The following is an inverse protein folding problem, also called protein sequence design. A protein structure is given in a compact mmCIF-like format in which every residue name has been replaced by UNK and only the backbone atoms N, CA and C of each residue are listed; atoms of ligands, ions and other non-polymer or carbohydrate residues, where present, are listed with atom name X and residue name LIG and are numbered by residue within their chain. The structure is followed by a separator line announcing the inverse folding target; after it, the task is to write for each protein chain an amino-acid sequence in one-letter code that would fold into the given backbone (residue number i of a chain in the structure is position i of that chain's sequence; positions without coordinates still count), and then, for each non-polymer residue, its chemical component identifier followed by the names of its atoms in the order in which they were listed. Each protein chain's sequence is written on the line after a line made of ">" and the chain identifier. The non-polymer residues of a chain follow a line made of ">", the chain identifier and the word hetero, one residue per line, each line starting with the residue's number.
data_IF_828580187674
#
_entry.id   IF_828580187674
#
_cell.length_a   1.000
_cell.length_b   1.000
_cell.length_c   1.000
_cell.angle_alpha   90.00
_cell.angle_beta   90.00
_cell.angle_gamma   90.00
#
_symmetry.space_group_name_H-M   'P 1'
#
loop_
_entity.id
_entity.type
_entity.pdbx_description
1 polymer ?
#
# COMPACT_ATOMS: atom_id res chain seq x y z
N UNK A 1 -34.52 -26.35 16.51
CA UNK A 1 -34.60 -24.71 17.08
C UNK A 1 -33.19 -24.62 17.40
N UNK A 2 -32.73 -24.96 18.41
CA UNK A 2 -31.17 -24.23 19.37
C UNK A 2 -30.53 -24.60 17.69
N UNK A 3 -30.06 -26.64 17.22
CA UNK A 3 -29.23 -26.21 16.16
C UNK A 3 -29.16 -25.51 14.66
N UNK A 4 -30.98 -24.80 14.22
CA UNK A 4 -31.01 -23.91 13.78
C UNK A 4 -30.55 -22.81 14.03
N UNK A 5 -30.67 -22.09 14.52
CA UNK A 5 -30.58 -20.96 15.19
C UNK A 5 -28.92 -20.53 15.39
N UNK A 6 -28.08 -21.56 16.30
CA UNK A 6 -26.93 -22.19 16.25
C UNK A 6 -26.48 -21.85 14.63
N UNK A 7 -26.84 -22.55 13.61
CA UNK A 7 -26.31 -22.12 12.04
C UNK A 7 -26.50 -21.01 11.42
N UNK A 8 -27.78 -20.75 11.93
CA UNK A 8 -27.93 -19.11 11.72
C UNK A 8 -27.07 -18.19 12.59
N UNK A 9 -26.68 -17.89 13.44
CA UNK A 9 -25.33 -17.43 14.06
C UNK A 9 -24.60 -17.80 13.28
N UNK A 10 -23.86 -18.89 13.09
CA UNK A 10 -22.79 -18.67 11.90
C UNK A 10 -22.48 -18.22 10.71
N UNK A 11 -23.83 -18.41 10.53
CA UNK A 11 -23.72 -17.57 8.99
C UNK A 11 -23.96 -15.93 9.23
N UNK A 12 -24.41 -15.57 10.22
CA UNK A 12 -24.54 -13.98 10.29
C UNK A 12 -23.15 -13.48 10.47
N UNK A 13 -22.39 -14.42 11.62
CA UNK A 13 -20.87 -13.96 11.85
C UNK A 13 -20.18 -13.97 10.30
N UNK A 14 -20.59 -15.05 9.56
CA UNK A 14 -19.75 -15.38 7.66
C UNK A 14 -20.10 -14.13 7.19
N UNK A 15 -20.84 -13.45 7.70
CA UNK A 15 -21.72 -12.35 6.30
C UNK A 15 -21.26 -10.80 7.49
N UNK A 16 -21.14 -10.49 8.48
CA UNK A 16 -20.76 -9.96 9.23
C UNK A 16 -18.88 -9.71 8.53
N UNK A 17 -18.25 -10.39 8.61
CA UNK A 17 -17.13 -10.92 8.46
C UNK A 17 -16.71 -10.37 6.90
N UNK A 18 -17.37 -10.69 6.00
CA UNK A 18 -17.56 -10.69 4.54
C UNK A 18 -17.91 -9.01 4.24
N UNK A 19 -18.58 -8.75 5.16
CA UNK A 19 -19.11 -7.13 5.39
C UNK A 19 -18.13 -6.13 6.23
N UNK A 20 -16.66 -6.24 6.50
CA UNK A 20 -15.93 -6.39 7.21
C UNK A 20 -16.46 -4.93 8.37
N UNK A 21 -17.58 -6.28 8.97
CA UNK A 21 -18.25 -5.13 10.64
C UNK A 21 -17.11 -5.20 11.74
N UNK A 22 -17.09 -4.06 12.21
CA UNK A 22 -16.35 -4.12 13.37
C UNK A 22 -17.27 -4.42 15.03
N UNK A 23 -16.44 -4.86 15.68
CA UNK A 23 -17.06 -5.29 16.93
C UNK A 23 -18.04 -4.83 17.76
N UNK A 24 -18.31 -3.40 17.71
CA UNK A 24 -19.37 -2.52 18.18
C UNK A 24 -20.78 -2.93 17.40
N UNK A 25 -20.05 -3.18 16.13
CA UNK A 25 -21.37 -3.02 15.28
C UNK A 25 -21.87 -4.69 15.44
N UNK A 26 -21.10 -5.81 15.63
CA UNK A 26 -21.53 -7.04 15.28
C UNK A 26 -22.27 -7.42 16.64
N UNK A 27 -21.73 -6.68 17.99
CA UNK A 27 -22.26 -6.80 19.32
C UNK A 27 -23.70 -6.01 19.62
N UNK A 28 -23.40 -4.93 18.70
CA UNK A 28 -25.07 -4.31 18.47
C UNK A 28 -26.82 -5.29 18.81
N UNK A 29 -26.83 -6.42 17.48
CA UNK A 29 -27.30 -7.34 17.97
C UNK A 29 -27.28 -8.25 18.71
N UNK A 30 -27.98 -7.98 20.25
CA UNK A 30 -27.65 -8.84 21.02
C UNK A 30 -28.26 -10.33 21.26
N UNK A 31 -29.06 -10.48 20.29
CA UNK A 31 -29.98 -11.93 20.07
C UNK A 31 -28.92 -13.25 19.90
N UNK A 32 -27.92 -12.30 19.31
CA UNK A 32 -26.36 -13.60 18.88
C UNK A 32 -25.98 -13.93 20.01
N UNK A 33 -26.14 -13.36 21.42
CA UNK A 33 -25.34 -13.86 22.66
C UNK A 33 -25.92 -14.52 23.47
N UNK A 34 -27.90 -14.16 22.76
CA UNK A 34 -28.73 -15.02 23.89
C UNK A 34 -28.67 -16.38 24.02
N UNK A 35 -29.38 -17.31 25.35
CA UNK A 35 -29.09 -18.66 25.43
C UNK A 35 -30.87 -19.07 25.53
N UNK A 36 -31.70 -17.79 24.56
CA UNK A 36 -32.93 -18.30 24.35
C UNK A 36 -33.31 -18.74 22.64
N UNK A 37 -33.92 -20.25 22.92
CA UNK A 37 -34.03 -20.34 21.53
C UNK A 37 -35.72 -20.96 21.65
N UNK A 38 -35.89 -20.06 21.49
CA UNK A 38 -37.86 -19.83 20.89
C UNK A 38 -37.82 -19.69 19.29
N UNK A 39 -39.22 -19.62 18.77
CA UNK A 39 -39.64 -19.37 17.83
C UNK A 39 -39.47 -17.48 17.47
N UNK A 40 -39.49 -17.14 18.19
CA UNK A 40 -39.44 -15.41 18.41
C UNK A 40 -37.92 -15.33 17.98
N UNK A 41 -36.99 -15.92 18.97
CA UNK A 41 -35.57 -16.12 18.42
C UNK A 41 -35.03 -16.21 17.06
N UNK A 42 -35.60 -17.36 16.72
CA UNK A 42 -35.46 -17.65 15.23
C UNK A 42 -35.92 -17.13 14.22
N UNK A 43 -36.77 -16.26 14.41
CA UNK A 43 -37.53 -14.95 13.34
C UNK A 43 -36.43 -13.27 13.07
N UNK A 44 -35.96 -13.25 14.83
CA UNK A 44 -35.04 -12.49 14.56
C UNK A 44 -33.88 -12.61 14.01
N UNK A 45 -33.16 -13.85 14.15
CA UNK A 45 -32.00 -14.07 13.09
C UNK A 45 -32.06 -14.04 12.09
N UNK A 46 -33.09 -14.72 11.25
CA UNK A 46 -33.73 -14.99 10.25
C UNK A 46 -33.70 -13.74 9.03
N UNK A 47 -34.22 -12.72 10.00
CA UNK A 47 -34.50 -11.19 9.63
C UNK A 47 -33.00 -10.39 10.00
N UNK A 48 -32.64 -10.67 10.93
CA UNK A 48 -30.99 -10.58 10.92
C UNK A 48 -30.33 -10.45 9.73
N UNK A 49 -30.22 -12.17 9.68
CA UNK A 49 -29.39 -12.37 8.03
C UNK A 49 -29.80 -12.29 6.71
N UNK A 50 -31.02 -11.75 6.76
CA UNK A 50 -31.77 -11.24 5.64
C UNK A 50 -31.03 -9.43 5.33
N UNK A 51 -31.46 -8.88 6.37
CA UNK A 51 -30.83 -7.55 6.70
C UNK A 51 -28.83 -7.25 6.37
N UNK A 52 -28.64 -8.13 6.23
CA UNK A 52 -26.69 -8.26 6.62
C UNK A 52 -26.64 -8.73 5.12
N UNK A 53 -27.85 -9.55 4.37
CA UNK A 53 -27.27 -10.34 2.87
C UNK A 53 -27.96 -8.97 2.26
N UNK A 54 -28.83 -8.20 2.09
CA UNK A 54 -29.50 -7.35 1.10
C UNK A 54 -28.59 -5.72 1.41
N UNK A 55 -27.91 -5.67 2.43
CA UNK A 55 -26.72 -4.72 3.05
C UNK A 55 -25.49 -5.27 2.01
N UNK A 56 -24.94 -6.50 1.94
CA UNK A 56 -23.89 -7.17 1.25
C UNK A 56 -24.72 -6.65 -0.76
N UNK A 57 -25.21 -7.28 -1.02
CA UNK A 57 -25.91 -7.14 -2.11
C UNK A 57 -25.79 -5.76 -2.64
N UNK A 58 -26.26 -5.12 -2.14
CA UNK A 58 -26.57 -3.30 -2.37
C UNK A 58 -25.21 -2.93 -2.25
N UNK A 59 -23.90 -3.01 -1.68
CA UNK A 59 -22.80 -2.47 -1.35
C UNK A 59 -21.73 -3.68 -1.60
N UNK A 60 -22.12 -4.40 -2.43
CA UNK A 60 -21.37 -5.31 -3.19
C UNK A 60 -20.05 -5.06 -3.86
N UNK A 61 -20.03 -3.96 -4.33
CA UNK A 61 -18.71 -3.53 -5.00
C UNK A 61 -17.34 -2.85 -4.00
N UNK A 62 -18.26 -2.47 -2.64
CA UNK A 62 -17.37 -1.82 -2.39
C UNK A 62 -16.58 -3.30 -1.06
N UNK A 63 -17.37 -4.05 -1.02
CA UNK A 63 -16.74 -5.55 -0.09
C UNK A 63 -16.05 -6.17 -1.28
N UNK A 64 -16.17 -6.02 -2.74
CA UNK A 64 -15.41 -7.05 -3.14
C UNK A 64 -14.22 -5.88 -3.70
N UNK A 65 -13.71 -4.75 -4.08
CA UNK A 65 -12.91 -3.87 -4.13
C UNK A 65 -11.93 -3.60 -2.67
N UNK A 66 -12.66 -4.27 -1.66
CA UNK A 66 -11.87 -3.81 -0.41
C UNK A 66 -11.30 -5.14 0.22
N UNK A 67 -11.85 -5.96 -0.64
CA UNK A 67 -11.39 -8.08 -0.49
C UNK A 67 -10.42 -7.93 -1.00
N UNK A 68 -9.99 -7.61 -2.56
CA UNK A 68 -9.40 -7.52 -3.97
C UNK A 68 -7.81 -6.25 -2.80
N UNK A 69 -8.19 -5.12 -2.12
CA UNK A 69 -7.36 -4.31 -1.42
C UNK A 69 -6.38 -5.22 -0.48
N UNK A 70 -7.12 -6.11 0.31
CA UNK A 70 -6.34 -7.08 1.45
C UNK A 70 -5.76 -8.09 0.75
N UNK A 71 -6.32 -8.64 -0.08
CA UNK A 71 -5.38 -9.37 -0.86
C UNK A 71 -3.65 -8.93 -1.28
N UNK A 72 -4.18 -7.81 -2.24
CA UNK A 72 -3.04 -7.16 -2.92
C UNK A 72 -2.08 -6.35 -1.83
N UNK A 73 -2.49 -5.84 -0.27
CA UNK A 73 -1.71 -5.90 0.60
C UNK A 73 -1.26 -6.52 1.40
N UNK A 74 -1.60 -7.77 1.25
CA UNK A 74 -1.07 -9.21 2.00
C UNK A 74 0.00 -9.40 0.93
N UNK A 75 0.27 -9.60 0.02
CA UNK A 75 1.23 -9.50 -1.63
C UNK A 75 2.23 -8.62 -1.12
N UNK A 76 1.83 -7.25 -1.20
CA UNK A 76 2.81 -5.95 -1.52
C UNK A 76 3.94 -6.53 0.17
N UNK A 77 3.16 -6.80 1.44
CA UNK A 77 3.97 -6.93 2.31
C UNK A 77 4.84 -8.23 2.44
N UNK A 78 4.75 -9.02 1.70
CA UNK A 78 5.43 -10.43 1.70
C UNK A 78 6.24 -10.10 0.79
N UNK A 79 5.85 -9.71 -0.28
CA UNK A 79 7.23 -8.95 -1.46
C UNK A 79 8.06 -8.20 -0.64
N UNK A 80 7.74 -6.92 0.24
CA UNK A 80 8.36 -6.00 0.99
C UNK A 80 9.16 -7.10 1.95
N UNK A 81 8.83 -8.13 2.62
CA UNK A 81 9.38 -9.16 3.27
C UNK A 81 10.78 -9.66 2.54
N UNK A 82 10.52 -10.39 1.50
CA UNK A 82 11.31 -10.78 0.26
C UNK A 82 12.62 -9.72 -0.15
N UNK A 83 11.92 -8.97 -0.42
CA UNK A 83 12.67 -7.64 -0.58
C UNK A 83 13.66 -7.30 0.24
N UNK A 84 13.65 -7.52 1.84
CA UNK A 84 13.97 -7.51 2.96
C UNK A 84 15.72 -8.44 3.28
N UNK A 85 15.38 -9.55 2.33
CA UNK A 85 16.32 -10.49 2.33
C UNK A 85 17.55 -10.01 1.71
N UNK A 86 18.87 -10.17 2.45
CA UNK A 86 20.22 -9.94 1.74
C UNK A 86 20.66 -10.66 0.49
N UNK A 87 20.25 -12.10 0.47
CA UNK A 87 20.54 -13.21 -0.05
C UNK A 87 19.15 -13.33 -1.57
N UNK A 88 18.56 -12.65 -1.65
CA UNK A 88 17.28 -12.43 -2.86
C UNK A 88 17.96 -12.58 -4.20
N UNK A 89 18.56 -11.96 -4.51
CA UNK A 89 19.57 -11.90 -6.10
C UNK A 89 20.40 -13.26 -6.06
N UNK A 90 20.43 -13.88 -4.78
CA UNK A 90 21.28 -15.83 -5.20
C UNK A 90 20.11 -16.52 -6.18
N UNK A 91 18.39 -15.96 -5.87
CA UNK A 91 17.45 -16.77 -6.69
C UNK A 91 17.73 -16.76 -7.97
N UNK A 92 17.68 -17.62 -8.92
CA UNK A 92 18.02 -18.06 -10.25
C UNK A 92 16.71 -17.05 -11.00
N UNK A 93 16.88 -16.11 -11.74
CA UNK A 93 15.93 -15.54 -12.48
C UNK A 93 14.92 -14.06 -11.75
N UNK A 94 15.80 -14.04 -10.69
CA UNK A 94 15.00 -12.91 -9.57
C UNK A 94 16.05 -11.55 -10.02
N UNK A 95 16.10 -10.51 -10.44
CA UNK A 95 16.63 -9.23 -10.82
C UNK A 95 15.93 -7.87 -10.09
N UNK A 96 16.75 -6.56 -10.20
CA UNK A 96 16.30 -5.69 -9.59
C UNK A 96 15.41 -4.67 -10.58
N UNK A 97 15.09 -5.23 -11.27
CA UNK A 97 14.61 -4.48 -12.45
C UNK A 97 12.95 -5.01 -12.97
N UNK A 98 12.95 -6.69 -12.14
CA UNK A 98 11.76 -7.43 -11.91
C UNK A 98 11.34 -7.07 -10.50
N UNK A 99 11.89 -6.52 -9.31
CA UNK A 99 11.81 -6.43 -8.38
C UNK A 99 10.89 -4.80 -8.44
N UNK A 100 11.27 -3.84 -8.86
CA UNK A 100 11.19 -2.59 -8.82
C UNK A 100 9.60 -2.64 -10.01
N UNK A 101 9.64 -3.35 -11.29
CA UNK A 101 8.35 -3.71 -12.08
C UNK A 101 7.17 -3.87 -10.86
N UNK A 102 7.59 -5.16 -9.98
CA UNK A 102 6.31 -5.41 -9.35
C UNK A 102 5.61 -4.77 -8.13
N UNK A 103 7.32 -3.88 -7.78
CA UNK A 103 6.95 -2.81 -6.40
C UNK A 103 6.05 -2.05 -7.40
N UNK A 104 6.15 -1.60 -8.33
CA UNK A 104 5.06 -0.59 -8.97
C UNK A 104 3.77 -0.61 -9.18
N UNK A 105 3.70 -2.26 -9.89
CA UNK A 105 2.54 -2.88 -10.01
C UNK A 105 1.66 -2.74 -8.78
N UNK A 106 2.26 -3.29 -8.01
CA UNK A 106 1.06 -3.46 -6.24
C UNK A 106 1.28 -1.97 -5.87
N UNK A 107 1.81 -0.99 -5.98
CA UNK A 107 1.50 0.32 -5.36
C UNK A 107 0.89 0.82 -6.07
N UNK A 108 0.58 0.36 -7.85
CA UNK A 108 -0.21 1.17 -8.00
C UNK A 108 -1.80 0.08 -8.37
N UNK A 109 -2.12 -0.75 -8.20
CA UNK A 109 -2.97 -1.62 -7.69
C UNK A 109 -3.43 -1.15 -6.36
N UNK A 110 -2.67 -0.75 -5.47
CA UNK A 110 -2.86 -0.89 -4.17
C UNK A 110 -3.85 1.00 -4.35
N UNK A 111 -3.23 1.55 -4.98
CA UNK A 111 -3.36 3.63 -5.17
C UNK A 111 -4.91 3.05 -5.42
N UNK A 112 -5.15 2.54 -6.53
CA UNK A 112 -6.02 2.31 -7.44
C UNK A 112 -7.42 1.90 -6.84
N UNK A 113 -7.48 0.57 -6.17
CA UNK A 113 -8.41 0.10 -5.44
C UNK A 113 -8.41 1.18 -4.25
N UNK A 114 -7.21 1.76 -3.02
CA UNK A 114 -7.87 2.35 -2.25
C UNK A 114 -8.92 3.45 -3.05
N UNK A 115 -8.40 4.49 -4.50
CA UNK A 115 -9.28 5.91 -4.97
C UNK A 115 -10.49 4.91 -5.00
N UNK A 116 -10.79 3.81 -5.35
CA UNK A 116 -11.78 3.32 -5.76
C UNK A 116 -13.00 2.99 -4.77
N UNK A 117 -12.50 2.29 -3.39
CA UNK A 117 -13.26 1.87 -2.58
C UNK A 117 -13.42 3.58 -1.35
N UNK A 118 -12.60 4.50 -1.44
CA UNK A 118 -13.05 6.04 -1.02
C UNK A 118 -14.25 6.45 -2.05
N UNK A 119 -14.23 6.61 -3.25
CA UNK A 119 -14.91 6.74 -4.04
C UNK A 119 -16.06 6.46 -4.11
N UNK A 120 -16.23 5.08 -3.60
CA UNK A 120 -17.94 4.33 -3.27
C UNK A 120 -18.68 4.63 -2.26
N UNK A 121 -17.38 5.12 -0.96
CA UNK A 121 -17.75 5.37 0.36
C UNK A 121 -17.86 6.91 0.27
N UNK A 122 -17.83 7.71 -0.24
CA UNK A 122 -18.61 8.68 -0.77
C UNK A 122 -20.01 8.72 -1.08
N UNK A 123 -20.18 8.00 -2.14
CA UNK A 123 -21.51 7.72 -2.86
C UNK A 123 -21.83 7.06 -2.04
N UNK A 124 -22.08 5.71 -1.20
CA UNK A 124 -22.87 5.46 0.11
C UNK A 124 -23.02 6.49 0.78
N UNK A 125 -22.13 7.51 1.10
CA UNK A 125 -22.40 8.54 2.59
C UNK A 125 -23.59 9.76 1.51
N UNK A 126 -23.59 9.41 0.31
CA UNK A 126 -24.41 10.46 0.10
C UNK A 126 -25.96 10.28 -0.17
N UNK A 127 -25.45 9.25 -0.53
CA UNK A 127 -27.13 8.00 -1.13
C UNK A 127 -27.93 7.91 0.71
N UNK A 128 -27.30 7.36 1.67
CA UNK A 128 -27.55 7.43 2.95
C UNK A 128 -27.63 7.85 4.37
N UNK A 129 -26.68 9.09 3.89
CA UNK A 129 -26.44 10.53 4.55
C UNK A 129 -25.03 9.72 6.30
N UNK A 130 -24.87 8.55 6.06
CA UNK A 130 -23.75 8.66 7.27
C UNK A 130 -22.71 7.81 6.60
N UNK A 131 -21.22 8.04 7.52
CA UNK A 131 -20.04 7.10 6.95
C UNK A 131 -20.10 5.90 6.98
N UNK A 132 -19.86 5.39 5.52
CA UNK A 132 -19.45 3.91 5.84
C UNK A 132 -18.41 3.91 6.38
N UNK A 133 -18.35 2.46 7.59
CA UNK A 133 -17.28 2.24 8.50
C UNK A 133 -16.77 0.79 8.21
N UNK A 134 -15.63 0.55 8.06
CA UNK A 134 -14.76 -0.64 7.86
C UNK A 134 -14.32 -1.26 9.31
N UNK A 135 -14.69 -2.20 9.43
CA UNK A 135 -13.90 -2.50 11.08
C UNK A 135 -14.40 -1.99 11.96
N UNK A 136 -15.62 -1.47 11.93
CA UNK A 136 -15.77 0.05 13.25
C UNK A 136 -15.24 1.37 12.93
N UNK A 137 -13.77 1.63 11.62
CA UNK A 137 -13.40 3.21 11.65
C UNK A 137 -13.74 3.47 9.97
N UNK A 138 -14.22 4.86 10.35
CA UNK A 138 -14.49 5.35 8.52
C UNK A 138 -13.14 4.93 7.57
N UNK A 139 -13.36 4.70 5.92
CA UNK A 139 -12.93 3.76 5.19
C UNK A 139 -11.33 5.05 5.17
N UNK A 140 -10.98 6.32 5.55
CA UNK A 140 -10.06 6.91 5.45
C UNK A 140 -9.23 6.68 6.05
N UNK A 141 -10.29 6.80 7.38
CA UNK A 141 -8.84 6.36 8.72
C UNK A 141 -8.41 4.47 8.46
N UNK A 142 -9.56 3.77 7.90
CA UNK A 142 -8.92 2.86 8.03
C UNK A 142 -7.62 2.36 7.35
N UNK A 143 -7.05 3.53 6.17
CA UNK A 143 -6.29 3.29 5.13
C UNK A 143 -5.17 3.76 6.03
N UNK A 144 -5.76 4.95 6.34
CA UNK A 144 -4.16 5.78 7.50
C UNK A 144 -3.66 4.75 8.35
N UNK A 145 -5.02 3.81 9.01
CA UNK A 145 -4.34 3.04 10.36
C UNK A 145 -3.65 2.11 9.64
N UNK A 146 -3.88 0.93 8.77
CA UNK A 146 -3.13 0.22 8.23
C UNK A 146 -1.90 0.55 7.53
N UNK A 147 -1.47 1.99 6.84
CA UNK A 147 -0.36 2.50 6.53
C UNK A 147 0.85 3.15 7.97
N UNK A 148 -0.12 2.97 9.14
CA UNK A 148 0.69 3.57 10.30
C UNK A 148 1.02 2.55 10.63
N UNK A 149 0.09 1.55 11.04
CA UNK A 149 0.74 0.18 11.47
C UNK A 149 1.76 -0.71 10.64
N UNK A 150 1.43 -0.71 9.67
CA UNK A 150 2.95 -1.17 8.82
C UNK A 150 4.17 -0.17 8.94
N UNK A 151 4.22 0.92 9.61
CA UNK A 151 5.54 1.62 9.50
C UNK A 151 5.63 1.60 10.59
N UNK A 152 4.65 1.28 11.70
CA UNK A 152 5.56 1.27 13.07
C UNK A 152 5.96 -0.42 13.57
N UNK A 153 5.24 -1.55 12.89
CA UNK A 153 5.74 -3.07 12.51
C UNK A 153 7.49 -2.77 11.81
N UNK A 154 7.60 -2.36 10.96
CA UNK A 154 8.58 -2.30 10.34
C UNK A 154 10.15 -1.69 10.89
N UNK A 155 9.45 -0.24 11.63
CA UNK A 155 10.05 0.33 13.22
C UNK A 155 10.70 -0.38 14.00
N UNK A 156 9.65 -1.17 14.61
CA UNK A 156 10.18 -2.44 15.83
C UNK A 156 10.80 -3.58 15.31
N UNK A 157 10.46 -3.82 13.53
CA UNK A 157 11.42 -4.61 13.36
C UNK A 157 13.19 -4.41 13.40
N UNK A 158 13.20 -2.57 13.01
CA UNK A 158 14.57 -2.60 12.78
C UNK A 158 15.11 -2.43 13.91
N UNK A 159 14.52 -2.05 15.21
CA UNK A 159 15.27 -1.81 16.85
C UNK A 159 15.48 -2.99 17.09
N UNK A 160 14.55 -4.15 17.02
CA UNK A 160 14.96 -5.37 17.36
C UNK A 160 16.11 -5.86 16.75
N UNK A 161 16.42 -5.84 15.55
CA UNK A 161 17.55 -6.05 14.73
C UNK A 161 19.03 -5.58 15.50
N UNK A 162 18.36 -4.23 15.30
CA UNK A 162 19.39 -3.18 16.33
C UNK A 162 20.37 -3.61 17.62
N UNK A 163 19.00 -3.94 18.24
CA UNK A 163 19.61 -4.39 19.73
C UNK A 163 20.17 -5.90 19.92
N UNK A 164 19.85 -6.61 18.77
CA UNK A 164 20.50 -8.23 18.76
C UNK A 164 21.90 -7.83 18.03
N UNK A 165 22.17 -6.94 17.28
CA UNK A 165 23.41 -6.34 17.19
C UNK A 165 24.02 -6.11 18.11
N UNK A 166 24.10 -5.98 19.11
CA UNK A 166 24.37 -5.09 20.25
C UNK A 166 24.80 -3.83 20.38
N UNK A 167 23.83 -3.10 19.44
CA UNK A 167 23.73 -1.50 19.33
C UNK A 167 22.67 -1.02 20.16
N UNK A 168 23.21 -0.50 21.37
CA UNK A 168 22.01 0.10 22.20
C UNK A 168 21.07 1.45 20.94
N UNK A 169 19.47 1.45 21.22
CA UNK A 169 19.23 2.78 20.28
C UNK A 169 19.36 3.61 20.82
N UNK A 170 20.35 4.48 19.96
CA UNK A 170 20.71 5.62 20.41
C UNK A 170 19.28 6.52 19.68
N UNK A 171 18.60 7.28 20.91
CA UNK A 171 17.77 8.02 20.72
C UNK A 171 18.21 9.22 20.05
N UNK A 172 18.19 9.30 18.50
CA UNK A 172 18.67 10.60 17.78
C UNK A 172 17.57 11.88 18.27
N UNK A 173 17.71 12.66 19.10
CA UNK A 173 16.82 13.67 19.30
C UNK A 173 17.33 14.75 18.11
N UNK A 174 16.30 15.31 17.16
CA UNK A 174 16.57 16.17 16.22
C UNK A 174 16.74 17.15 16.94
N UNK A 175 17.90 17.95 17.03
CA UNK A 175 18.87 19.09 17.09
C UNK A 175 19.95 19.47 15.72
N UNK A 176 19.32 20.84 15.53
CA UNK A 176 19.59 21.07 13.98
C UNK A 176 21.20 21.57 14.23
N UNK A 177 21.57 21.65 12.72
CA UNK A 177 22.48 22.47 12.19
C UNK A 177 23.26 23.16 12.74
N UNK A 178 25.11 22.71 12.81
CA UNK A 178 26.23 23.68 12.79
C UNK A 178 27.02 23.32 11.77
N UNK A 179 27.31 24.20 10.39
CA UNK A 179 27.85 23.96 9.45
C UNK A 179 29.79 23.82 9.91
N UNK A 180 30.34 22.88 9.53
CA UNK A 180 31.48 22.68 10.03
C UNK A 180 32.60 23.04 8.71
N UNK A 181 33.19 24.66 9.21
CA UNK A 181 33.62 25.52 7.34
C UNK A 181 34.84 24.30 7.02
N UNK A 182 35.45 24.63 6.10
CA UNK A 182 36.56 23.65 4.78
C UNK A 182 37.74 24.07 5.59
N UNK A 183 38.61 22.80 5.01
CA UNK A 183 39.86 23.39 5.04
C UNK A 183 40.34 22.46 4.01
N UNK A 184 40.90 23.50 3.28
CA UNK A 184 41.76 23.30 1.61
C UNK A 184 43.38 22.83 2.49
N UNK A 185 43.77 21.62 1.78
CA UNK A 185 45.30 21.20 1.67
C UNK A 185 45.32 21.06 0.12
N UNK A 186 46.11 21.56 0.18
CA UNK A 186 46.87 21.79 -1.36
C UNK A 186 47.63 20.61 -1.63
N UNK A 187 47.69 19.72 -3.16
CA UNK A 187 48.45 19.14 -3.05
C UNK A 187 49.26 19.77 -4.55
N UNK A 188 50.67 19.24 -4.81
CA UNK A 188 51.56 20.31 -6.01
C UNK A 188 51.39 19.62 -6.83
N UNK A 189 51.09 20.57 -8.08
CA UNK A 189 51.10 20.01 -9.79
C UNK A 189 52.16 19.47 -10.24
N UNK A 190 51.96 18.72 -11.33
CA UNK A 190 53.04 18.27 -12.39
C UNK A 190 52.88 18.94 -13.78
N UNK A 191 53.89 19.77 -14.40
CA UNK A 191 54.07 20.20 -15.25
C UNK A 191 53.55 19.67 -16.83
N UNK A 192 53.27 20.33 -17.33
CA UNK A 192 52.50 20.02 -19.12
C UNK A 192 54.22 20.48 -20.02
N UNK A 193 54.78 19.62 -20.55
CA UNK A 193 55.43 19.72 -21.45
C UNK A 193 54.86 19.48 -22.92
N UNK A 194 54.77 21.05 -23.65
CA UNK A 194 54.73 21.34 -25.17
C UNK A 194 55.71 21.23 -25.55
N UNK A 195 56.03 20.48 -27.05
CA UNK A 195 57.03 20.74 -28.03
C UNK A 195 56.35 20.79 -29.14
N UNK A 196 55.91 22.06 -29.73
CA UNK A 196 55.57 22.03 -31.39
C UNK A 196 56.68 21.97 -32.58
N UNK A 197 55.90 22.17 -33.83
CA UNK A 197 56.63 22.59 -34.81
C UNK A 197 55.83 22.06 -36.13
N UNK A 198 55.03 22.46 -37.09
CA UNK A 198 54.82 23.34 -38.22
C UNK A 198 54.92 22.01 -39.33
N UNK A 199 54.21 22.43 -40.61
CA UNK A 199 53.77 23.53 -41.25
C UNK A 199 52.28 23.04 -41.87
N UNK A 200 51.80 24.41 -42.60
CA UNK A 200 50.34 24.65 -43.40
C UNK A 200 50.95 23.86 -44.68
N UNK A 201 49.73 23.36 -45.74
CA UNK A 201 49.18 23.60 -47.06
C UNK A 201 47.97 24.31 -47.58
N UNK A 202 47.52 25.04 -48.02
CA UNK A 202 45.94 25.61 -47.96
C UNK A 202 45.92 24.82 -49.27
N UNK A 203 43.99 24.93 -49.78
CA UNK A 203 43.98 25.24 -51.16
C UNK A 203 42.44 24.96 -50.86
N UNK A 204 41.59 25.67 -50.47
CA UNK A 204 40.21 25.61 -52.30
C UNK A 204 38.88 25.24 -52.00
N UNK A 205 37.82 25.95 -51.75
CA UNK A 205 36.34 25.53 -52.01
C UNK A 205 36.12 26.07 -52.87
N UNK A 206 34.95 25.54 -53.34
CA UNK A 206 33.74 26.03 -53.52
C UNK A 206 32.36 25.03 -53.82
N UNK A 207 31.03 26.03 -53.16
CA UNK A 207 29.76 25.74 -53.63
C UNK A 207 29.16 24.52 -54.92
N UNK A 208 28.10 24.63 -54.87
CA UNK A 208 26.72 24.58 -54.52
C UNK A 208 25.53 23.76 -55.00
N UNK A 209 24.28 23.89 -55.51
CA UNK A 209 23.26 22.83 -54.61
C UNK A 209 22.31 22.14 -55.51
N UNK A 210 21.20 21.63 -54.75
CA UNK A 210 19.80 21.08 -55.83
C UNK A 210 18.96 20.83 -55.00
N UNK A 211 17.95 21.67 -54.74
CA UNK A 211 16.63 22.24 -55.15
C UNK A 211 16.11 20.83 -54.67
N UNK A 212 14.86 20.98 -53.86
CA UNK A 212 13.49 21.62 -54.34
C UNK A 212 12.57 20.56 -54.80
N UNK A 213 11.04 20.06 -54.03
CA UNK A 213 10.06 21.11 -54.20
C UNK A 213 8.96 20.43 -53.66
N UNK A 214 8.04 21.37 -53.30
CA UNK A 214 6.62 21.47 -52.86
C UNK A 214 5.48 20.48 -52.46
N UNK A 215 4.79 20.87 -51.57
CA UNK A 215 3.44 20.69 -50.77
C UNK A 215 2.17 20.17 -52.22
N UNK A 216 1.79 19.72 -51.64
CA UNK A 216 0.11 19.63 -52.04
C UNK A 216 -0.80 19.07 -50.82
#
# INVERSE_FOLDING_TARGET
>A
MRTYIENIRDEIFAQYEKCFYGREQMESFLPLYSNEFTEESLEEHEKELEEINMYYIHNEQLFVNLANWHEVWAEYREFQRQASDPDRFKRRGYSAVQEEKQRKHLEFSLKKLQDTVVQLSKEYEHEFGYQFLVEGVPVQDFFNNEKENYSQEKELERARKQLARGQTPTMTHAQSNIKRLEMSTKTPGRQQTNIGKESEIKATTPFRPTSGIHKR
#
